data_IF_171649545944
#
_entry.id   IF_171649545944
#
_cell.length_a   1.000
_cell.length_b   1.000
_cell.length_c   1.000
_cell.angle_alpha   90.00
_cell.angle_beta   90.00
_cell.angle_gamma   90.00
#
_symmetry.space_group_name_H-M   'P 1'
#
loop_
_entity.id
_entity.type
_entity.pdbx_description
1 polymer ?
#
# COMPACT_ATOMS: atom_id res chain seq x y z
N UNK A 1 6.26 1.58 41.77
CA UNK A 1 6.04 0.23 41.81
C UNK A 1 6.99 -0.51 40.19
N UNK A 2 8.14 -1.15 40.70
CA UNK A 2 8.78 -1.61 39.54
C UNK A 2 7.88 -2.53 38.61
N UNK A 3 7.85 -2.87 37.53
CA UNK A 3 7.47 -3.98 36.48
C UNK A 3 9.08 -5.15 36.00
N UNK A 4 9.39 -6.24 36.91
CA UNK A 4 10.59 -6.72 36.57
C UNK A 4 10.46 -7.30 35.24
N UNK A 5 11.18 -7.31 34.18
CA UNK A 5 11.01 -7.51 32.90
C UNK A 5 11.07 -8.88 32.74
N UNK A 6 10.18 -9.59 32.12
CA UNK A 6 10.09 -10.72 31.61
C UNK A 6 11.32 -10.99 30.74
N UNK A 7 11.79 -11.43 30.83
CA UNK A 7 13.13 -11.96 29.69
C UNK A 7 12.97 -13.11 29.18
N UNK A 8 12.58 -12.63 27.97
CA UNK A 8 11.73 -13.15 27.16
C UNK A 8 13.47 -14.49 26.75
N UNK A 9 13.45 -15.75 26.57
CA UNK A 9 14.85 -16.82 26.65
C UNK A 9 15.08 -16.75 25.00
N UNK A 10 14.09 -15.99 24.01
CA UNK A 10 14.64 -16.11 22.71
C UNK A 10 15.75 -15.28 21.95
N UNK A 11 15.71 -14.19 22.92
CA UNK A 11 17.28 -13.37 22.52
C UNK A 11 18.28 -14.10 22.75
N UNK A 12 18.54 -14.89 23.76
CA UNK A 12 19.92 -15.58 24.23
C UNK A 12 20.59 -16.58 22.82
N UNK A 13 19.22 -17.70 22.19
CA UNK A 13 19.62 -18.42 21.47
C UNK A 13 20.32 -17.44 20.08
N UNK A 14 19.95 -16.45 19.73
CA UNK A 14 20.06 -15.83 18.11
C UNK A 14 21.18 -15.50 18.47
N UNK A 15 22.11 -14.89 19.33
CA UNK A 15 23.41 -14.18 19.57
C UNK A 15 24.69 -15.07 19.91
N UNK A 16 24.34 -16.66 19.91
CA UNK A 16 25.07 -17.67 19.84
C UNK A 16 25.43 -18.20 18.70
N UNK A 17 24.05 -18.02 17.12
CA UNK A 17 24.73 -18.66 16.00
C UNK A 17 25.72 -17.89 15.19
N UNK A 18 25.46 -16.71 15.31
CA UNK A 18 25.90 -15.48 14.52
C UNK A 18 27.33 -15.78 14.15
N UNK A 19 28.01 -16.50 15.07
CA UNK A 19 29.67 -16.75 14.77
C UNK A 19 30.27 -17.92 14.20
N UNK A 20 29.50 -18.67 13.22
CA UNK A 20 29.90 -19.42 11.87
C UNK A 20 29.05 -18.65 10.87
N UNK A 21 29.44 -18.41 9.94
CA UNK A 21 29.43 -18.38 8.39
C UNK A 21 28.94 -19.49 7.74
N UNK A 22 28.35 -20.04 8.19
CA UNK A 22 27.77 -21.54 7.89
C UNK A 22 27.15 -21.18 6.30
N UNK A 23 27.60 -22.53 5.42
CA UNK A 23 26.77 -22.43 3.51
C UNK A 23 25.83 -22.62 4.02
N UNK A 24 24.75 -22.60 4.79
CA UNK A 24 23.38 -22.43 4.93
C UNK A 24 22.83 -20.99 5.38
N UNK A 25 23.81 -19.77 5.26
CA UNK A 25 22.96 -18.77 4.90
C UNK A 25 22.30 -18.43 3.95
N UNK A 26 22.75 -19.32 2.90
CA UNK A 26 21.61 -18.88 1.81
C UNK A 26 20.17 -19.56 2.11
N UNK A 27 19.88 -20.52 2.58
CA UNK A 27 18.37 -20.60 2.77
C UNK A 27 17.72 -20.14 3.61
N UNK A 28 18.57 -19.23 4.78
CA UNK A 28 17.84 -18.20 6.25
C UNK A 28 17.78 -17.02 4.78
N UNK A 29 18.71 -16.49 4.07
CA UNK A 29 18.60 -14.92 3.27
C UNK A 29 17.48 -15.71 2.84
N UNK A 30 16.92 -16.49 1.61
CA UNK A 30 16.28 -16.62 0.50
C UNK A 30 14.62 -16.89 1.63
N UNK A 31 14.48 -17.36 3.18
CA UNK A 31 13.31 -17.02 3.56
C UNK A 31 13.32 -15.61 4.42
N UNK A 32 14.25 -15.28 4.75
CA UNK A 32 14.06 -13.67 5.20
C UNK A 32 13.60 -12.96 3.88
N UNK A 33 13.57 -12.92 2.57
CA UNK A 33 13.93 -12.27 1.73
C UNK A 33 11.85 -12.39 1.17
N UNK A 34 11.95 -13.81 1.72
CA UNK A 34 9.85 -14.34 1.08
C UNK A 34 9.53 -13.34 2.51
N UNK A 35 10.02 -13.44 3.82
CA UNK A 35 8.65 -12.74 4.84
C UNK A 35 9.27 -11.55 4.72
N UNK A 36 10.01 -11.09 4.12
CA UNK A 36 9.63 -9.68 3.35
C UNK A 36 8.94 -8.99 2.56
N UNK A 37 9.02 -10.14 1.70
CA UNK A 37 7.71 -9.71 0.32
C UNK A 37 6.43 -10.04 1.40
N UNK A 38 6.08 -11.24 1.81
CA UNK A 38 4.87 -11.29 2.75
C UNK A 38 4.18 -9.94 3.50
N UNK A 39 5.79 -9.38 4.40
CA UNK A 39 5.68 -8.26 5.39
C UNK A 39 4.61 -7.18 4.12
N UNK A 40 4.68 -6.73 3.11
CA UNK A 40 4.61 -6.34 1.76
C UNK A 40 2.79 -6.16 2.53
N UNK A 41 2.15 -7.62 2.29
CA UNK A 41 1.12 -8.26 1.88
C UNK A 41 0.56 -8.16 3.19
N UNK A 42 0.80 -7.61 4.46
CA UNK A 42 0.49 -7.51 5.48
C UNK A 42 -0.40 -6.07 5.82
N UNK A 43 -1.70 -5.96 6.20
CA UNK A 43 -1.96 -4.67 6.29
C UNK A 43 -1.59 -4.05 7.81
N UNK A 44 -0.78 -4.58 8.64
CA UNK A 44 -0.74 -3.91 10.22
C UNK A 44 0.39 -3.19 9.95
N UNK A 45 0.35 -2.20 11.01
CA UNK A 45 1.49 -1.31 10.70
C UNK A 45 1.30 -0.23 9.86
N UNK A 46 1.95 0.66 10.31
CA UNK A 46 2.10 1.79 9.58
C UNK A 46 3.35 2.32 7.96
N UNK A 47 2.88 3.47 7.63
CA UNK A 47 3.26 3.75 5.79
C UNK A 47 3.55 5.20 6.00
N UNK A 48 4.50 5.64 5.75
CA UNK A 48 5.04 6.83 5.85
C UNK A 48 4.75 7.41 4.22
N UNK A 49 4.41 9.06 3.42
CA UNK A 49 4.64 8.96 2.63
C UNK A 49 5.67 8.32 1.37
N UNK A 50 6.89 8.59 2.32
CA UNK A 50 7.95 8.08 0.91
C UNK A 50 7.42 6.65 0.54
N UNK A 51 7.05 5.92 1.70
CA UNK A 51 6.73 4.78 1.57
C UNK A 51 5.57 4.07 0.35
N UNK A 52 4.99 4.83 0.84
CA UNK A 52 3.52 4.95 -0.04
C UNK A 52 3.75 5.20 -1.91
N UNK A 53 4.66 6.01 -1.71
CA UNK A 53 5.13 6.35 -3.26
C UNK A 53 6.00 5.47 -3.40
N UNK A 54 6.94 4.81 -3.07
CA UNK A 54 8.03 3.86 -3.07
C UNK A 54 6.99 2.85 -4.15
N UNK A 55 5.80 2.10 -3.03
CA UNK A 55 4.77 1.10 -3.87
C UNK A 55 4.12 1.39 -4.64
N UNK A 56 3.64 2.75 -4.66
CA UNK A 56 3.25 3.17 -6.30
C UNK A 56 3.68 2.99 -7.10
N UNK A 57 4.78 3.74 -7.07
CA UNK A 57 6.18 3.27 -8.52
C UNK A 57 6.57 2.01 -8.53
N UNK A 58 6.46 0.79 -7.82
CA UNK A 58 7.00 0.24 -8.10
C UNK A 58 5.58 -0.83 -8.77
N UNK A 59 4.43 -0.75 -7.82
CA UNK A 59 3.16 -1.01 -8.60
C UNK A 59 3.24 0.03 -10.55
N UNK A 60 3.27 0.73 -10.67
CA UNK A 60 3.41 1.28 -12.00
C UNK A 60 4.13 1.14 -12.62
N UNK A 61 5.67 0.16 -12.24
CA UNK A 61 6.69 -0.30 -12.89
C UNK A 61 6.30 -1.61 -13.63
N UNK A 62 5.28 -2.04 -12.58
CA UNK A 62 4.88 -3.97 -12.51
C UNK A 62 3.80 -3.88 -13.75
N UNK A 63 3.07 -2.65 -13.63
CA UNK A 63 2.23 -2.58 -14.64
C UNK A 63 2.40 -1.96 -15.76
N UNK A 64 3.65 -1.27 -16.20
CA UNK A 64 4.22 -0.99 -17.64
C UNK A 64 4.61 -2.55 -17.69
N UNK A 65 5.85 -3.22 -17.14
CA UNK A 65 6.17 -4.12 -17.69
C UNK A 65 5.29 -5.70 -17.56
N UNK A 66 4.10 -5.45 -17.17
CA UNK A 66 3.19 -6.31 -17.63
C UNK A 66 2.36 -5.80 -19.21
N UNK A 67 2.01 -4.24 -19.06
CA UNK A 67 1.95 -4.16 -20.89
C UNK A 67 2.71 -4.23 -21.95
N UNK A 68 3.93 -4.12 -21.77
CA UNK A 68 5.33 -4.58 -22.60
C UNK A 68 4.77 -6.26 -22.20
N UNK A 69 4.76 -6.96 -22.07
CA UNK A 69 4.99 -8.82 -21.98
C UNK A 69 3.60 -8.79 -22.66
N UNK A 70 2.60 -8.20 -22.38
CA UNK A 70 1.26 -8.37 -23.38
C UNK A 70 1.39 -8.22 -24.64
N UNK A 71 2.25 -6.72 -25.07
CA UNK A 71 2.32 -6.25 -26.08
C UNK A 71 3.27 -7.33 -26.77
N UNK A 72 4.31 -7.85 -26.45
CA UNK A 72 5.32 -8.61 -26.87
C UNK A 72 4.45 -10.23 -26.98
N UNK A 73 3.77 -11.00 -26.61
CA UNK A 73 3.34 -11.87 -26.83
C UNK A 73 2.01 -12.34 -27.52
N UNK A 74 1.50 -11.49 -27.69
CA UNK A 74 -0.16 -10.66 -28.22
C UNK A 74 -1.03 -11.88 -27.69
N UNK A 75 -1.00 -12.00 -26.04
CA UNK A 75 -1.99 -12.18 -25.32
C UNK A 75 -2.92 -10.96 -25.29
N UNK A 76 -4.10 -11.29 -25.03
CA UNK A 76 -5.66 -10.37 -24.78
C UNK A 76 -5.20 -9.85 -23.31
N UNK A 77 -5.20 -8.84 -23.33
CA UNK A 77 -5.76 -8.06 -21.78
C UNK A 77 -6.56 -9.10 -21.20
N UNK A 78 -7.38 -9.67 -21.66
CA UNK A 78 -8.88 -10.18 -20.70
C UNK A 78 -8.24 -11.20 -20.61
N UNK A 79 -7.29 -12.23 -21.06
CA UNK A 79 -6.97 -13.00 -19.84
C UNK A 79 -6.90 -13.27 -18.43
N UNK A 80 -7.32 -14.52 -18.15
CA UNK A 80 -7.02 -15.13 -16.47
C UNK A 80 -5.77 -14.42 -15.68
N UNK A 81 -4.78 -14.66 -16.57
CA UNK A 81 -3.64 -13.96 -16.04
C UNK A 81 -3.72 -12.34 -15.74
N UNK A 82 -3.83 -11.80 -16.57
CA UNK A 82 -3.55 -9.99 -16.65
C UNK A 82 -5.02 -10.08 -15.06
N UNK A 83 -6.08 -10.38 -15.50
CA UNK A 83 -7.14 -10.44 -14.25
C UNK A 83 -6.20 -11.02 -12.75
N UNK A 84 -5.69 -11.85 -12.89
CA UNK A 84 -4.69 -12.08 -11.28
C UNK A 84 -4.17 -11.36 -10.77
N UNK A 85 -3.00 -10.90 -11.89
CA UNK A 85 -2.08 -9.73 -12.02
C UNK A 85 -2.63 -8.21 -11.56
N UNK A 86 -3.69 -7.91 -12.24
CA UNK A 86 -4.69 -6.82 -11.19
C UNK A 86 -4.86 -6.84 -9.85
N UNK A 87 -5.66 -8.44 -9.69
CA UNK A 87 -6.17 -8.48 -8.26
C UNK A 87 -5.03 -8.44 -7.43
N UNK A 88 -4.35 -8.94 -7.62
CA UNK A 88 -2.53 -9.04 -7.01
C UNK A 88 -2.28 -7.43 -6.84
N UNK A 89 -2.34 -6.23 -8.11
CA UNK A 89 -1.85 -5.44 -7.72
C UNK A 89 -2.73 -4.41 -6.72
N UNK A 90 -4.33 -4.19 -6.92
CA UNK A 90 -5.50 -3.84 -6.20
C UNK A 90 -4.88 -4.39 -4.72
N UNK A 91 -4.62 -5.39 -4.16
CA UNK A 91 -4.32 -5.96 -3.06
C UNK A 91 -3.14 -5.28 -2.24
N UNK A 92 -2.25 -5.37 -2.72
CA UNK A 92 -0.74 -4.38 -2.15
C UNK A 92 -1.16 -3.04 -2.22
N UNK A 93 -1.78 -1.92 -3.28
CA UNK A 93 -2.57 -0.89 -3.38
C UNK A 93 -3.35 -0.79 -1.99
N UNK A 94 -4.00 -1.75 -1.73
CA UNK A 94 -4.73 -2.02 -0.62
C UNK A 94 -4.57 -1.65 0.67
N UNK A 95 -3.21 -2.54 0.96
CA UNK A 95 -2.78 -2.45 1.68
C UNK A 95 -1.85 -1.58 2.34
N UNK A 96 -1.26 -1.15 1.22
CA UNK A 96 0.05 0.17 1.38
C UNK A 96 -0.98 1.15 1.74
N UNK A 97 -2.39 1.62 1.04
CA UNK A 97 -3.48 2.72 1.76
C UNK A 97 -3.83 2.37 3.01
N UNK A 98 -4.25 1.07 3.18
CA UNK A 98 -4.42 1.22 4.55
C UNK A 98 -3.49 0.99 5.66
N UNK A 99 -2.05 0.76 5.66
CA UNK A 99 -1.07 1.05 6.86
C UNK A 99 -0.74 2.56 6.37
N UNK A 100 -1.20 3.46 5.00
CA UNK A 100 -1.05 5.15 5.43
C UNK A 100 -1.86 5.66 6.16
N UNK A 101 -3.21 5.05 5.89
CA UNK A 101 -4.66 5.39 7.26
C UNK A 101 -4.14 5.27 8.24
N UNK A 102 -3.83 4.03 8.46
CA UNK A 102 -3.14 3.88 10.25
C UNK A 102 -2.34 4.94 10.56
N UNK A 103 -1.23 5.32 9.34
CA UNK A 103 -0.36 6.35 10.05
C UNK A 103 -1.04 7.36 10.60
N UNK A 104 -2.35 8.13 9.69
CA UNK A 104 -3.35 8.64 9.97
C UNK A 104 -3.85 8.73 11.55
N UNK A 105 -3.46 7.68 12.21
CA UNK A 105 -4.66 7.03 13.35
C UNK A 105 -5.83 6.84 12.89
N UNK A 106 -6.45 6.65 11.64
CA UNK A 106 -7.45 6.21 10.74
C UNK A 106 -7.36 4.66 10.75
N UNK A 107 -8.66 4.13 11.08
CA UNK A 107 -8.96 2.74 10.37
C UNK A 107 -9.12 2.44 9.34
N UNK A 108 -8.71 1.05 8.17
CA UNK A 108 -8.72 0.76 7.33
C UNK A 108 -10.32 0.57 6.91
N UNK A 109 -10.85 0.83 7.70
CA UNK A 109 -12.41 1.32 7.23
C UNK A 109 -12.98 2.49 6.58
N UNK A 110 -12.31 3.53 6.57
CA UNK A 110 -11.91 4.21 5.70
C UNK A 110 -12.52 4.47 4.26
N UNK A 111 -11.43 2.73 4.06
CA UNK A 111 -11.41 2.83 2.45
C UNK A 111 -12.79 1.99 1.98
N UNK A 112 -13.21 1.45 2.70
CA UNK A 112 -14.58 0.97 2.39
C UNK A 112 -15.81 2.04 2.53
N UNK A 113 -15.60 2.84 3.55
CA UNK A 113 -16.44 4.31 3.53
C UNK A 113 -16.38 4.98 1.82
N UNK A 114 -14.87 5.52 1.85
CA UNK A 114 -14.20 5.78 0.42
C UNK A 114 -15.14 5.47 -0.72
N UNK A 115 -14.99 4.08 -0.62
CA UNK A 115 -15.71 3.30 -2.45
C UNK A 115 -17.37 3.57 -1.84
N UNK A 116 -17.95 3.14 -0.68
CA UNK A 116 -19.39 3.46 -0.70
C UNK A 116 -19.82 4.86 -1.46
N UNK A 117 -18.79 6.03 -0.63
CA UNK A 117 -19.59 7.63 -0.94
C UNK A 117 -18.71 7.47 -2.64
N UNK A 118 -17.50 6.65 -3.50
CA UNK A 118 -17.34 6.96 -4.57
C UNK A 118 -18.11 6.21 -5.92
N UNK A 119 -19.15 5.02 -5.66
CA UNK A 119 -20.19 4.39 -5.58
C UNK A 119 -21.21 5.43 -6.13
N UNK A 120 -21.79 6.11 -4.70
CA UNK A 120 -22.60 7.27 -4.92
C UNK A 120 -22.81 8.35 -5.42
N UNK A 121 -21.97 8.62 -5.62
CA UNK A 121 -21.27 10.11 -5.86
C UNK A 121 -21.35 9.27 -7.82
N UNK A 122 -20.96 8.45 -8.23
CA UNK A 122 -20.83 7.82 -9.69
C UNK A 122 -22.31 7.34 -10.15
N UNK A 123 -23.26 7.28 -9.42
CA UNK A 123 -24.38 6.98 -9.65
C UNK A 123 -25.20 8.04 -9.70
N UNK A 124 -24.88 9.08 -8.59
CA UNK A 124 -25.51 10.55 -9.31
C UNK A 124 -24.99 11.21 -10.56
N UNK A 125 -23.65 11.19 -10.40
CA UNK A 125 -22.91 11.81 -12.00
C UNK A 125 -23.38 11.18 -13.17
N UNK A 126 -24.06 9.93 -13.04
CA UNK A 126 -23.95 9.07 -14.27
C UNK A 126 -26.06 9.02 -14.70
N UNK A 127 -26.60 9.60 -13.71
CA UNK A 127 -28.35 9.69 -13.87
C UNK A 127 -27.96 11.31 -14.15
N UNK A 128 -27.56 12.39 -13.72
CA UNK A 128 -27.41 13.49 -14.48
C UNK A 128 -26.89 13.98 -15.88
N UNK A 129 -26.22 13.07 -16.07
CA UNK A 129 -25.77 13.02 -17.23
C UNK A 129 -26.31 12.40 -18.28
N UNK A 130 -27.51 11.42 -17.58
CA UNK A 130 -27.92 10.48 -18.79
C UNK A 130 -29.48 11.09 -18.93
N UNK A 131 -29.87 12.33 -18.15
CA UNK A 131 -30.83 13.13 -18.32
C UNK A 131 -30.47 14.50 -19.33
N UNK A 132 -29.52 14.81 -19.16
CA UNK A 132 -28.94 15.73 -19.72
C UNK A 132 -28.46 15.39 -21.08
N UNK A 133 -27.91 14.24 -21.84
CA UNK A 133 -27.27 14.01 -22.96
C UNK A 133 -27.93 12.40 -23.16
N UNK A 134 -28.59 12.00 -24.45
CA UNK A 134 -28.88 10.76 -24.68
C UNK A 134 -27.50 9.95 -24.25
N UNK A 135 -27.99 8.76 -23.88
CA UNK A 135 -27.13 7.60 -23.80
C UNK A 135 -25.95 7.16 -24.55
N UNK A 136 -25.92 7.47 -25.30
CA UNK A 136 -25.11 6.74 -26.55
C UNK A 136 -24.18 7.97 -26.65
N UNK A 137 -24.32 9.33 -26.54
CA UNK A 137 -23.34 10.95 -26.38
C UNK A 137 -22.19 10.10 -25.07
N UNK A 138 -23.29 9.60 -24.02
CA UNK A 138 -22.53 9.48 -22.60
C UNK A 138 -21.53 8.63 -22.85
N UNK A 139 -21.55 7.38 -23.78
CA UNK A 139 -20.75 6.20 -23.98
C UNK A 139 -19.75 6.14 -25.14
N UNK A 140 -19.75 7.46 -25.90
CA UNK A 140 -19.17 7.51 -26.86
C UNK A 140 -17.75 8.94 -26.82
N UNK A 141 -16.62 8.10 -26.66
CA UNK A 141 -15.69 8.41 -26.66
C UNK A 141 -15.08 9.81 -27.66
N UNK A 142 -15.64 10.26 -28.69
CA UNK A 142 -15.59 11.06 -29.26
C UNK A 142 -16.08 12.13 -28.87
N UNK A 143 -17.36 12.47 -27.87
CA UNK A 143 -18.02 13.11 -27.57
C UNK A 143 -18.02 13.77 -25.99
N UNK A 144 -18.22 15.05 -25.74
CA UNK A 144 -17.54 15.74 -24.57
C UNK A 144 -18.49 15.24 -23.35
N UNK A 145 -19.94 14.68 -23.06
CA UNK A 145 -20.83 14.21 -22.75
C UNK A 145 -19.43 12.48 -21.73
N UNK A 146 -18.95 12.11 -22.75
CA UNK A 146 -18.27 10.68 -21.92
C UNK A 146 -17.16 11.11 -20.96
N UNK A 147 -16.52 12.18 -21.88
CA UNK A 147 -15.10 12.92 -20.69
C UNK A 147 -15.82 13.60 -19.29
N UNK A 148 -17.16 14.13 -19.37
CA UNK A 148 -17.20 15.05 -18.30
C UNK A 148 -17.62 13.78 -17.46
N UNK A 149 -18.37 12.63 -17.88
CA UNK A 149 -18.48 11.39 -17.26
C UNK A 149 -17.01 10.83 -16.25
N UNK A 150 -16.04 10.48 -17.42
CA UNK A 150 -15.39 9.97 -17.13
C UNK A 150 -14.54 11.02 -15.57
N UNK A 151 -14.57 12.71 -16.05
CA UNK A 151 -13.59 13.44 -15.37
C UNK A 151 -14.45 13.40 -14.02
N UNK A 152 -15.94 13.51 -13.79
CA UNK A 152 -16.56 13.61 -12.94
C UNK A 152 -16.48 12.66 -12.05
N UNK A 153 -16.43 11.87 -12.36
CA UNK A 153 -16.40 9.93 -11.53
C UNK A 153 -14.70 10.24 -11.01
N UNK A 154 -13.91 10.17 -11.60
CA UNK A 154 -12.34 10.22 -11.41
C UNK A 154 -12.27 11.36 -10.17
N UNK A 155 -12.62 12.40 -10.62
CA UNK A 155 -12.20 13.42 -9.72
C UNK A 155 -12.52 13.60 -8.42
N UNK A 156 -13.18 12.61 -7.55
CA UNK A 156 -13.03 12.31 -6.04
C UNK A 156 -12.21 11.32 -5.84
N UNK A 157 -11.91 10.30 -6.41
CA UNK A 157 -10.96 9.35 -6.07
C UNK A 157 -9.03 9.79 -6.05
N UNK A 158 -9.11 10.98 -7.10
CA UNK A 158 -8.17 11.57 -7.51
C UNK A 158 -7.85 12.78 -6.22
N UNK A 159 -8.82 13.16 -5.91
CA UNK A 159 -8.42 14.29 -4.37
C UNK A 159 -8.33 13.38 -3.40
N UNK A 160 -8.99 11.93 -2.89
CA UNK A 160 -9.05 11.02 -1.92
C UNK A 160 -7.19 10.09 -2.19
N UNK A 161 -6.85 10.17 -3.23
CA UNK A 161 -5.54 9.62 -3.38
C UNK A 161 -4.43 10.81 -2.97
N UNK A 162 -4.77 12.24 -3.43
CA UNK A 162 -3.82 12.97 -3.34
C UNK A 162 -3.79 13.54 -1.66
N UNK A 163 -5.34 13.68 -1.34
CA UNK A 163 -5.30 13.64 -0.15
C UNK A 163 -4.30 13.28 1.02
N UNK A 164 -4.87 11.62 0.57
CA UNK A 164 -4.01 10.51 1.57
C UNK A 164 -2.66 10.72 1.71
N UNK A 165 -1.64 11.06 0.18
CA UNK A 165 -0.49 11.41 -0.16
C UNK A 165 -0.08 12.74 0.68
N UNK A 166 -0.39 13.68 0.70
CA UNK A 166 -0.69 15.12 1.22
C UNK A 166 -0.66 15.17 3.31
N UNK A 167 -1.46 14.70 3.82
CA UNK A 167 -1.84 14.46 5.21
C UNK A 167 -0.39 14.15 5.91
N UNK A 168 -0.34 14.75 6.69
CA UNK A 168 0.89 14.34 7.98
C UNK A 168 0.59 13.40 8.61
N UNK A 169 1.47 12.12 8.69
CA UNK A 169 1.62 11.33 10.07
C UNK A 169 1.18 11.76 11.13
N UNK A 170 0.17 11.10 11.86
CA UNK A 170 0.33 11.07 13.39
C UNK A 170 2.06 10.97 14.31
N UNK A 171 2.59 12.03 14.95
CA UNK A 171 4.05 12.00 15.18
C UNK A 171 4.23 10.71 16.55
N UNK A 172 5.21 10.11 16.29
CA UNK A 172 5.38 9.26 17.73
C UNK A 172 4.69 8.18 17.29
N UNK A 173 4.61 7.31 18.29
CA UNK A 173 3.62 5.61 18.13
C UNK A 173 2.27 6.14 18.25
N UNK A 174 1.56 5.00 17.86
CA UNK A 174 -0.07 4.99 18.11
C UNK A 174 -0.63 3.67 17.59
N UNK A 175 -1.60 3.17 18.51
CA UNK A 175 -2.46 2.07 18.27
C UNK A 175 -2.22 0.91 16.81
N UNK A 176 -1.44 1.34 15.94
CA UNK A 176 -0.93 1.02 14.91
C UNK A 176 0.11 0.54 14.21
N UNK A 177 1.29 0.68 15.66
CA UNK A 177 2.45 0.84 15.73
C UNK A 177 3.40 1.68 16.08
N UNK A 178 5.14 2.06 15.93
CA UNK A 178 5.63 2.43 16.31
C UNK A 178 6.07 3.33 14.53
N UNK A 179 5.97 4.54 14.71
CA UNK A 179 6.46 5.83 14.01
C UNK A 179 7.01 5.35 12.61
N UNK A 180 6.95 5.28 11.01
CA UNK A 180 7.99 4.74 10.44
C UNK A 180 9.32 5.26 9.96
N UNK A 181 10.05 3.93 10.09
CA UNK A 181 11.55 4.64 9.90
C UNK A 181 11.89 5.53 8.49
N UNK A 182 13.40 6.49 8.72
CA UNK A 182 13.48 6.87 7.52
C UNK A 182 13.42 6.33 5.75
N UNK A 183 13.16 4.81 5.91
CA UNK A 183 12.99 4.43 4.35
C UNK A 183 11.35 4.23 4.50
N UNK A 184 10.65 4.67 5.46
CA UNK A 184 8.99 5.08 5.39
C UNK A 184 8.27 3.62 5.32
N UNK A 185 9.24 2.64 6.13
CA UNK A 185 8.19 1.67 6.86
C UNK A 185 7.94 1.50 7.97
N UNK A 186 7.66 0.54 8.44
CA UNK A 186 7.52 0.55 10.05
C UNK A 186 8.76 0.10 10.71
N UNK A 187 9.46 0.69 11.41
CA UNK A 187 10.57 -0.27 11.84
C UNK A 187 10.79 -1.13 12.63
N UNK A 188 11.72 -1.69 12.34
CA UNK A 188 12.14 -2.87 13.07
C UNK A 188 12.40 -2.78 14.60
N UNK A 189 12.42 -4.22 15.32
CA UNK A 189 12.40 -3.82 16.17
C UNK A 189 14.02 -3.40 16.71
N UNK A 190 14.88 -3.68 16.01
CA UNK A 190 16.44 -3.67 15.49
C UNK A 190 17.00 -2.06 15.48
N UNK A 191 15.90 -1.10 14.42
CA UNK A 191 16.08 -0.17 14.30
C UNK A 191 15.41 0.82 15.88
N UNK A 192 14.68 0.31 16.35
CA UNK A 192 14.63 1.19 17.56
C UNK A 192 15.78 1.33 18.52
N UNK A 193 16.12 -0.70 18.86
CA UNK A 193 17.68 -0.80 19.80
C UNK A 193 18.82 0.26 19.37
N UNK A 194 19.22 0.30 18.32
CA UNK A 194 20.08 1.07 17.26
C UNK A 194 20.52 2.63 18.00
N UNK A 195 18.80 3.07 17.81
CA UNK A 195 18.69 4.77 18.06
C UNK A 195 18.89 4.70 19.67
N UNK A 196 18.38 4.36 20.47
CA UNK A 196 18.85 4.33 21.72
C UNK A 196 19.97 4.21 22.38
N UNK A 197 21.42 3.42 21.53
CA UNK A 197 22.47 3.32 21.85
C UNK A 197 22.92 4.57 21.08
N UNK A 198 22.79 5.37 20.70
CA UNK A 198 23.46 6.65 20.51
C UNK A 198 23.03 7.84 20.53
N UNK A 199 22.40 7.80 22.05
CA UNK A 199 22.12 9.69 22.35
C UNK A 199 22.83 10.19 23.41
N UNK A 200 23.91 9.90 23.13
CA UNK A 200 24.88 10.91 24.66
C UNK A 200 24.40 11.66 25.39
N UNK A 201 24.70 11.23 26.75
CA UNK A 201 24.00 12.06 28.02
C UNK A 201 24.44 12.91 28.07
#
# INVERSE_FOLDING_TARGET
>A
MGRRGLWCPRQAFLNRVAGSLDPCDGEVQAMAAVWDVLGILDPRGRLSRKGLLAVAGWLLAADVAMVVLIWLTGIGLAGEVALAFKLASVWIATVAVARRLHDLDLSAWWIAKAMAAFIGWSIVVSVVLLTAFHAADALNPRHIAFWLNVTATCLPVLGAILWVHIAKGTPGANRYGPEPGAKGFAASDEDVHSESAEQPA
#
